data_IF_766202667164
#
_entry.id   IF_766202667164
#
_cell.length_a   1.000
_cell.length_b   1.000
_cell.length_c   1.000
_cell.angle_alpha   90.00
_cell.angle_beta   90.00
_cell.angle_gamma   90.00
#
_symmetry.space_group_name_H-M   'P 1'
#
loop_
_entity.id
_entity.type
_entity.pdbx_description
1 polymer ?
#
# COMPACT_ATOMS: atom_id res chain seq x y z
N UNK A 1 -5.90 -11.00 5.63
CA UNK A 1 -4.48 -11.70 5.91
C UNK A 1 -4.08 -10.48 6.89
N UNK A 2 -3.76 -10.48 8.15
CA UNK A 2 -2.12 -9.90 8.86
C UNK A 2 -1.30 -10.09 7.94
N UNK A 3 -0.62 -9.62 7.47
CA UNK A 3 1.00 -9.13 6.83
C UNK A 3 1.82 -8.94 8.24
N UNK A 4 2.39 -9.68 9.35
CA UNK A 4 3.05 -9.02 10.30
C UNK A 4 4.60 -10.04 9.52
N UNK A 5 5.24 -9.51 8.37
CA UNK A 5 6.18 -9.81 8.27
C UNK A 5 7.72 -9.10 8.83
N UNK A 6 8.78 -9.99 9.25
CA UNK A 6 10.05 -9.11 9.64
C UNK A 6 10.06 -8.12 9.03
N UNK A 7 10.58 -7.13 9.22
CA UNK A 7 11.11 -5.94 8.56
C UNK A 7 12.36 -5.62 7.27
N UNK A 8 12.97 -7.38 7.93
CA UNK A 8 14.10 -7.51 6.41
C UNK A 8 13.29 -8.37 5.43
N UNK A 9 12.21 -9.05 5.59
CA UNK A 9 11.77 -9.63 4.58
C UNK A 9 10.99 -8.50 3.52
N UNK A 10 10.27 -7.74 4.38
CA UNK A 10 9.59 -6.46 3.72
C UNK A 10 10.50 -5.64 2.76
N UNK A 11 12.16 -5.45 3.74
CA UNK A 11 12.96 -4.99 2.56
C UNK A 11 13.49 -5.35 1.46
N UNK A 12 13.31 -6.90 1.63
CA UNK A 12 14.27 -7.71 0.35
C UNK A 12 13.23 -7.97 -1.02
N UNK A 13 11.85 -8.13 -0.35
CA UNK A 13 10.75 -8.07 -1.18
C UNK A 13 10.52 -6.65 -1.99
N UNK A 14 10.56 -5.17 -1.12
CA UNK A 14 10.76 -4.07 -1.71
C UNK A 14 11.39 -3.88 -2.81
N UNK A 15 13.16 -4.38 -2.38
CA UNK A 15 14.12 -4.33 -3.52
C UNK A 15 13.83 -5.24 -4.81
N UNK A 16 12.97 -6.16 -4.40
CA UNK A 16 12.35 -7.01 -5.66
C UNK A 16 11.22 -6.80 -6.83
N UNK A 17 10.52 -6.10 -6.12
CA UNK A 17 9.07 -5.57 -6.62
C UNK A 17 9.13 -4.02 -6.64
N UNK A 18 10.04 -3.08 -6.18
CA UNK A 18 9.94 -1.96 -6.19
C UNK A 18 9.09 -1.21 -5.18
N UNK A 19 7.70 -1.75 -4.74
CA UNK A 19 7.04 -1.02 -4.28
C UNK A 19 6.42 -2.52 -3.78
N UNK A 20 5.99 -2.54 -2.27
CA UNK A 20 4.90 -3.43 -1.59
C UNK A 20 4.43 -3.35 0.07
N UNK A 21 3.35 -3.48 -0.06
CA UNK A 21 2.56 -3.18 1.36
C UNK A 21 2.93 -4.37 2.33
N UNK A 22 3.42 -3.09 3.47
CA UNK A 22 4.29 -4.03 4.50
C UNK A 22 3.08 -4.35 5.54
N UNK A 23 2.20 -3.35 5.81
CA UNK A 23 1.39 -3.89 6.71
C UNK A 23 0.06 -3.50 6.33
N UNK A 24 -0.62 -4.09 6.80
CA UNK A 24 -2.63 -3.32 6.71
C UNK A 24 -3.44 -3.80 7.56
N UNK A 25 -4.20 -2.73 8.44
CA UNK A 25 -4.97 -3.29 9.61
C UNK A 25 -6.15 -2.61 9.62
N UNK A 26 -7.12 -2.81 10.26
CA UNK A 26 -8.45 -1.60 10.51
C UNK A 26 -8.26 -1.31 12.12
N UNK A 27 -8.48 -0.26 12.23
CA UNK A 27 -8.71 -0.13 13.59
C UNK A 27 -9.78 1.30 13.59
N UNK A 28 -10.86 1.30 14.80
CA UNK A 28 -11.91 2.22 14.82
C UNK A 28 -12.47 2.87 13.37
N UNK A 29 -12.77 1.47 12.58
CA UNK A 29 -13.47 2.17 11.56
C UNK A 29 -12.37 2.63 10.51
N UNK A 30 -10.96 3.21 10.52
CA UNK A 30 -10.15 3.48 9.56
C UNK A 30 -8.74 2.46 9.05
N UNK A 31 -9.15 2.22 7.71
CA UNK A 31 -7.89 1.39 7.25
C UNK A 31 -6.68 1.25 7.16
N UNK A 32 -5.80 1.24 7.53
CA UNK A 32 -4.06 1.89 7.66
C UNK A 32 -3.70 0.29 7.37
N UNK A 33 -2.22 1.41 6.56
CA UNK A 33 -1.25 0.60 5.98
C UNK A 33 0.09 1.42 6.23
N UNK A 34 1.10 0.58 5.71
CA UNK A 34 2.63 0.73 6.01
C UNK A 34 2.94 0.52 4.18
N UNK A 35 3.55 1.00 3.65
CA UNK A 35 4.14 1.01 2.09
C UNK A 35 5.33 1.44 1.93
N UNK A 36 6.07 0.12 1.50
CA UNK A 36 7.86 0.29 1.17
C UNK A 36 8.14 1.00 -0.30
N UNK A 37 9.16 1.50 -0.44
CA UNK A 37 9.08 1.85 -1.70
C UNK A 37 10.40 2.16 -1.87
N UNK A 38 11.45 1.35 -3.46
CA UNK A 38 12.35 1.87 -3.02
C UNK A 38 12.97 3.57 -3.52
N UNK A 39 14.08 3.87 -3.50
CA UNK A 39 14.06 4.99 -2.56
C UNK A 39 15.27 5.35 -4.54
N UNK A 40 14.29 5.39 -5.44
CA UNK A 40 15.32 5.78 -7.27
C UNK A 40 15.24 6.85 -7.52
N UNK A 41 14.08 7.83 -6.58
CA UNK A 41 14.21 9.27 -7.22
C UNK A 41 13.78 10.16 -6.12
N UNK A 42 13.94 11.35 -5.71
CA UNK A 42 13.14 12.17 -4.50
C UNK A 42 11.82 12.44 -4.55
N UNK A 43 11.82 12.88 -5.66
CA UNK A 43 9.78 13.04 -5.96
C UNK A 43 9.47 11.76 -6.44
N UNK A 44 8.59 11.53 -5.63
CA UNK A 44 8.20 9.86 -5.45
C UNK A 44 6.39 10.48 -4.92
N UNK A 45 5.55 9.43 -5.82
CA UNK A 45 4.10 9.16 -5.49
C UNK A 45 3.65 8.04 -5.37
N UNK A 46 3.20 8.18 -3.91
CA UNK A 46 2.30 6.64 -3.80
C UNK A 46 1.27 6.65 -3.65
N UNK A 47 0.28 6.02 -5.13
CA UNK A 47 -1.29 5.80 -4.71
C UNK A 47 -1.91 4.39 -3.85
N UNK A 48 -2.68 4.66 -3.69
CA UNK A 48 -3.69 3.49 -2.70
C UNK A 48 -5.12 3.50 -3.55
N UNK A 49 -5.28 2.75 -4.66
CA UNK A 49 -6.55 2.14 -5.52
C UNK A 49 -6.93 1.29 -4.47
N UNK A 50 -8.39 1.77 -4.37
CA UNK A 50 -9.39 0.85 -3.56
C UNK A 50 -10.73 0.82 -4.13
N UNK A 51 -11.83 0.02 -3.83
CA UNK A 51 -12.53 -0.83 -4.74
C UNK A 51 -13.75 -1.37 -3.12
N UNK A 52 -14.98 -1.06 -3.29
CA UNK A 52 -15.94 -1.88 -2.28
C UNK A 52 -17.03 -2.30 -3.55
N UNK A 53 -16.88 -2.36 -4.87
CA UNK A 53 -18.29 -3.47 -5.73
C UNK A 53 -17.35 -4.34 -6.72
N UNK A 54 -15.97 -4.64 -6.56
CA UNK A 54 -15.50 -5.56 -7.30
C UNK A 54 -14.76 -5.12 -8.42
N UNK A 55 -14.16 -3.93 -8.58
CA UNK A 55 -13.03 -3.04 -9.12
C UNK A 55 -14.52 -2.33 -10.52
N UNK A 56 -16.03 -2.60 -10.18
CA UNK A 56 -16.83 -1.73 -11.08
C UNK A 56 -16.12 -0.27 -11.10
N UNK A 57 -15.99 0.41 -9.93
CA UNK A 57 -15.58 1.74 -9.72
C UNK A 57 -14.46 1.42 -9.06
N UNK A 58 -13.41 2.46 -8.91
CA UNK A 58 -12.37 2.49 -7.91
C UNK A 58 -12.24 4.00 -7.36
N UNK A 59 -11.54 4.56 -6.42
CA UNK A 59 -11.13 5.39 -5.96
C UNK A 59 -9.56 5.57 -5.68
N UNK A 60 -8.85 6.89 -5.24
CA UNK A 60 -7.73 6.84 -4.76
C UNK A 60 -7.30 7.91 -3.58
N UNK A 61 -6.39 7.38 -3.19
CA UNK A 61 -6.07 8.41 -1.85
C UNK A 61 -4.19 8.17 -1.92
N UNK A 62 -3.72 9.53 -1.82
CA UNK A 62 -2.04 9.19 -1.84
C UNK A 62 -1.67 8.86 -0.23
N UNK A 63 -0.86 8.40 -0.17
CA UNK A 63 0.06 7.66 1.09
C UNK A 63 1.22 8.91 1.09
N UNK A 64 1.38 9.11 2.24
CA UNK A 64 2.33 10.77 3.00
C UNK A 64 3.61 9.68 3.39
N UNK A 65 5.00 10.16 2.73
CA UNK A 65 6.17 9.82 3.16
C UNK A 65 6.07 9.98 4.66
N UNK A 66 6.34 8.97 5.36
CA UNK A 66 7.25 9.08 6.94
C UNK A 66 8.68 9.01 7.29
N UNK A 67 9.27 7.65 6.64
CA UNK A 67 10.73 8.05 7.21
C UNK A 67 11.52 7.41 5.58
N UNK A 68 12.94 7.27 6.22
CA UNK A 68 13.83 6.85 5.09
C UNK A 68 14.17 5.01 6.30
N UNK A 69 13.96 3.89 5.58
CA UNK A 69 13.99 2.68 6.29
C UNK A 69 15.25 2.21 6.40
N UNK A 70 16.27 2.25 4.85
CA UNK A 70 16.76 2.25 4.34
C UNK A 70 17.39 2.89 3.58
N UNK A 71 19.25 3.01 3.03
CA UNK A 71 19.50 4.12 2.02
C UNK A 71 18.85 3.85 0.66
N UNK A 72 18.08 3.11 0.66
CA UNK A 72 17.34 2.77 -0.51
C UNK A 72 16.18 2.08 -0.61
N UNK A 73 15.39 2.57 0.66
CA UNK A 73 14.18 2.28 0.91
C UNK A 73 13.44 3.21 1.47
N UNK A 74 12.71 3.64 1.56
CA UNK A 74 11.61 4.78 1.72
C UNK A 74 10.24 3.65 2.50
N UNK A 75 9.36 4.56 3.42
CA UNK A 75 8.07 4.40 4.01
C UNK A 75 7.28 5.39 3.77
N UNK A 76 6.43 5.11 3.61
CA UNK A 76 4.64 5.77 3.27
C UNK A 76 3.81 5.11 3.84
N UNK A 77 2.50 5.78 4.77
CA UNK A 77 1.89 5.58 5.02
C UNK A 77 0.57 5.89 4.92
N UNK A 78 -0.78 5.28 5.10
CA UNK A 78 -2.01 5.43 4.18
C UNK A 78 -2.95 5.62 5.62
N UNK A 79 -3.97 6.14 5.27
CA UNK A 79 -5.64 6.05 6.03
C UNK A 79 -6.23 6.62 5.57
N UNK A 80 -7.32 5.62 5.23
CA UNK A 80 -8.69 5.30 4.16
C UNK A 80 -9.75 5.15 5.51
N UNK A 81 -10.23 6.48 5.21
CA UNK A 81 -12.01 6.10 6.13
C UNK A 81 -12.59 6.02 5.28
N UNK A 82 -13.20 4.83 5.67
CA UNK A 82 -14.20 4.05 4.60
C UNK A 82 -16.02 4.77 5.42
N UNK A 83 -16.98 5.57 4.98
CA UNK A 83 -17.92 6.12 5.77
C UNK A 83 -18.78 5.12 6.21
N UNK A 84 -18.57 3.55 6.18
CA UNK A 84 -19.55 3.04 6.76
C UNK A 84 -18.79 1.01 6.44
N UNK A 85 -19.32 0.74 7.54
CA UNK A 85 -19.16 -1.18 7.42
C UNK A 85 -18.64 -1.26 5.70
N UNK A 86 -19.03 -1.06 4.50
CA UNK A 86 -18.12 -1.39 3.56
C UNK A 86 -16.49 -1.40 3.54
N UNK A 87 -16.22 -1.60 4.54
CA UNK A 87 -14.07 -1.76 4.99
C UNK A 87 -14.64 -3.24 4.38
N UNK A 88 -15.49 -4.03 4.88
CA UNK A 88 -15.94 -5.53 4.51
C UNK A 88 -15.85 -5.82 2.96
N UNK A 89 -14.90 -6.30 2.57
CA UNK A 89 -14.66 -6.62 0.93
C UNK A 89 -14.13 -5.56 0.10
N UNK A 90 -13.45 -4.62 1.36
CA UNK A 90 -12.99 -3.68 0.49
C UNK A 90 -11.63 -4.15 -0.35
N UNK A 91 -11.00 -3.83 -1.43
CA UNK A 91 -9.99 -4.83 -2.27
C UNK A 91 -8.92 -3.29 -2.47
N UNK A 92 -7.85 -3.53 -2.66
CA UNK A 92 -6.80 -2.03 -2.74
C UNK A 92 -5.40 -2.90 -3.36
N UNK A 93 -4.99 -2.05 -4.07
CA UNK A 93 -3.63 -2.04 -4.53
C UNK A 93 -2.96 -1.16 -4.81
N UNK A 94 -2.06 -0.76 -4.65
CA UNK A 94 -0.71 0.56 -4.45
C UNK A 94 -0.17 0.74 -6.00
N UNK A 95 0.10 2.01 -6.34
CA UNK A 95 0.82 2.35 -7.44
C UNK A 95 1.97 3.66 -6.80
N UNK A 96 3.12 3.05 -7.29
CA UNK A 96 4.51 3.50 -7.10
C UNK A 96 4.83 4.05 -8.58
N UNK A 97 5.04 5.74 -8.42
CA UNK A 97 5.48 6.06 -9.81
C UNK A 97 6.74 7.12 -9.07
N UNK A 98 7.61 6.91 -9.87
CA UNK A 98 8.66 7.92 -9.64
C UNK A 98 9.23 8.40 -11.19
N UNK A 99 10.16 9.00 -11.63
CA UNK A 99 10.53 9.47 -13.02
C UNK A 99 9.19 9.41 -13.82
N UNK A 100 9.94 8.57 -14.85
CA UNK A 100 8.62 8.04 -15.50
C UNK A 100 8.30 6.44 -15.71
N UNK A 101 8.36 5.87 -14.58
CA UNK A 101 7.98 4.65 -14.07
C UNK A 101 7.13 4.67 -13.25
N UNK A 102 6.35 3.15 -13.41
CA UNK A 102 5.11 3.40 -12.82
C UNK A 102 5.17 1.41 -11.82
N UNK A 103 5.04 1.16 -11.09
CA UNK A 103 4.96 0.11 -10.21
C UNK A 103 3.50 -0.31 -9.56
N UNK A 104 3.53 -1.04 -9.54
CA UNK A 104 1.88 -1.74 -9.20
C UNK A 104 2.07 -3.15 -7.96
N UNK A 105 2.02 -2.90 -6.55
CA UNK A 105 1.48 -3.88 -5.72
C UNK A 105 0.11 -4.13 -5.78
N UNK A 106 -0.27 -5.24 -6.27
CA UNK A 106 -1.46 -5.69 -6.20
C UNK A 106 -1.40 -7.15 -5.69
N UNK A 107 -0.59 -7.62 -4.80
CA UNK A 107 -0.65 -9.14 -4.22
C UNK A 107 -0.95 -10.20 -5.36
N UNK A 108 0.08 -10.33 -5.92
CA UNK A 108 0.23 -11.16 -6.97
C UNK A 108 -1.26 -11.14 -7.80
N UNK A 109 -1.99 -10.34 -8.00
CA UNK A 109 -3.39 -10.61 -8.30
C UNK A 109 -4.92 -10.47 -7.95
N UNK A 110 -3.99 -11.17 -6.23
CA UNK A 110 -5.72 -11.85 -5.81
C UNK A 110 -5.85 -10.72 -4.43
N UNK A 111 -5.34 -8.98 -4.76
CA UNK A 111 -5.40 -7.98 -3.89
C UNK A 111 -5.29 -8.11 -2.51
N UNK A 112 -4.91 -7.23 -1.95
CA UNK A 112 -5.39 -6.79 -0.40
C UNK A 112 -6.81 -6.86 0.14
N UNK A 113 -7.32 -7.79 0.82
CA UNK A 113 -8.57 -7.87 1.63
C UNK A 113 -8.05 -8.11 2.95
N UNK A 114 -9.18 -7.05 3.52
CA UNK A 114 -9.23 -7.30 4.74
C UNK A 114 -10.64 -7.93 5.27
N UNK A 115 -10.53 -9.26 5.83
CA UNK A 115 -11.74 -9.53 6.47
C UNK A 115 -11.87 -9.11 7.92
N UNK A 116 -13.08 -8.74 8.18
CA UNK A 116 -13.24 -8.48 9.53
C UNK A 116 -13.86 -9.41 10.60
#
# INVERSE_FOLDING_TARGET
TFVDESETVSIERTRSTNVSVVSLFAIDGLMKGEIYVRNLAYEKKVMIRYTVNGWSTYSEIEAAFTRNVEEDIDAFDFTLTSPREEVAGCELCVCYSVNDSVFWDNNEGANYRLEY
#
